data_IF_104681931823
#
_entry.id   IF_104681931823
#
_cell.length_a   1.000
_cell.length_b   1.000
_cell.length_c   1.000
_cell.angle_alpha   90.00
_cell.angle_beta   90.00
_cell.angle_gamma   90.00
#
_symmetry.space_group_name_H-M   'P 1'
#
loop_
_entity.id
_entity.type
_entity.pdbx_description
1 polymer ?
#
# COMPACT_ATOMS: atom_id res chain seq x y z
N UNK A 1 -22.18 -63.22 44.19
CA UNK A 1 -21.15 -62.84 43.08
C UNK A 1 -22.24 -61.58 42.49
N UNK A 2 -23.33 -61.73 41.79
CA UNK A 2 -23.98 -60.29 40.99
C UNK A 2 -23.94 -59.51 42.30
N UNK A 3 -24.06 -58.70 43.25
CA UNK A 3 -24.08 -57.46 43.65
C UNK A 3 -22.62 -56.71 43.61
N UNK A 4 -21.42 -56.92 43.53
CA UNK A 4 -20.53 -56.55 43.84
C UNK A 4 -20.29 -56.15 42.29
N UNK A 5 -20.75 -56.97 41.29
CA UNK A 5 -20.31 -56.64 39.98
C UNK A 5 -21.36 -55.31 39.44
N UNK A 6 -22.38 -55.48 40.22
CA UNK A 6 -23.51 -54.60 39.86
C UNK A 6 -22.39 -52.69 40.18
N UNK A 7 -22.10 -52.82 41.41
CA UNK A 7 -21.70 -51.73 41.70
C UNK A 7 -20.38 -51.28 40.90
N UNK A 8 -19.78 -51.81 40.59
CA UNK A 8 -18.53 -51.83 39.83
C UNK A 8 -18.89 -51.30 38.37
N UNK A 9 -20.32 -51.69 37.50
CA UNK A 9 -20.40 -51.49 36.69
C UNK A 9 -21.49 -49.86 36.94
N UNK A 10 -21.96 -49.53 37.92
CA UNK A 10 -22.69 -48.36 38.34
C UNK A 10 -21.39 -46.99 38.75
N UNK A 11 -20.14 -47.81 38.93
CA UNK A 11 -18.88 -46.86 39.25
C UNK A 11 -18.53 -46.67 38.12
N UNK A 12 -17.89 -47.97 37.51
CA UNK A 12 -17.42 -47.07 35.76
C UNK A 12 -18.35 -46.47 35.15
N UNK A 13 -20.08 -46.55 35.19
CA UNK A 13 -20.85 -45.86 34.14
C UNK A 13 -20.67 -44.37 35.04
N UNK A 14 -20.62 -44.03 36.37
CA UNK A 14 -20.46 -43.12 36.80
C UNK A 14 -18.68 -42.36 36.22
N UNK A 15 -18.11 -42.51 36.17
CA UNK A 15 -16.83 -42.13 35.84
C UNK A 15 -16.98 -42.10 34.62
N UNK A 16 -17.35 -42.42 33.69
CA UNK A 16 -17.84 -42.31 32.57
C UNK A 16 -18.53 -41.08 31.91
N UNK A 17 -19.72 -40.99 32.82
CA UNK A 17 -20.69 -39.91 32.72
C UNK A 17 -19.68 -38.65 33.61
N UNK A 18 -18.89 -38.68 34.18
CA UNK A 18 -18.00 -37.82 34.66
C UNK A 18 -16.95 -37.31 33.65
N UNK A 19 -16.29 -38.30 33.03
CA UNK A 19 -15.17 -38.05 31.90
C UNK A 19 -15.99 -37.52 30.53
N UNK A 20 -17.52 -37.98 30.43
CA UNK A 20 -18.24 -37.51 29.15
C UNK A 20 -18.25 -36.13 29.55
N UNK A 21 -18.99 -35.79 30.93
CA UNK A 21 -19.28 -34.16 31.62
C UNK A 21 -17.91 -33.15 31.18
N UNK A 22 -17.31 -33.64 31.76
CA UNK A 22 -15.48 -32.90 31.79
C UNK A 22 -15.03 -33.19 30.24
N UNK A 23 -15.28 -33.94 28.79
CA UNK A 23 -14.73 -33.64 28.11
C UNK A 23 -14.93 -32.09 27.35
N UNK A 24 -13.90 -31.81 27.12
CA UNK A 24 -13.74 -30.35 26.51
C UNK A 24 -14.49 -30.12 25.39
N UNK A 25 -16.04 -29.49 25.88
CA UNK A 25 -16.27 -29.25 24.72
C UNK A 25 -16.02 -28.55 23.25
N UNK A 26 -15.54 -29.58 22.55
CA UNK A 26 -15.21 -28.72 21.22
C UNK A 26 -16.77 -28.53 20.77
N UNK A 27 -17.05 -26.79 21.01
CA UNK A 27 -17.96 -26.16 19.94
C UNK A 27 -17.37 -26.39 18.64
N UNK A 28 -18.10 -27.27 17.96
CA UNK A 28 -18.01 -27.37 16.37
C UNK A 28 -18.69 -25.54 16.23
N UNK A 29 -18.14 -24.87 16.31
CA UNK A 29 -18.44 -23.73 15.45
C UNK A 29 -17.55 -24.16 14.15
N UNK A 30 -17.72 -24.69 12.98
CA UNK A 30 -18.05 -24.26 11.83
C UNK A 30 -17.92 -23.30 11.22
N UNK A 31 -17.08 -22.08 11.79
CA UNK A 31 -17.03 -20.66 10.80
C UNK A 31 -15.89 -20.84 10.43
N UNK A 32 -16.28 -21.41 9.13
CA UNK A 32 -14.93 -21.76 8.42
C UNK A 32 -14.06 -20.59 9.16
N UNK A 33 -13.05 -20.92 9.43
CA UNK A 33 -11.25 -19.84 9.69
C UNK A 33 -11.05 -20.61 8.38
N UNK A 34 -11.61 -18.68 7.46
CA UNK A 34 -10.77 -18.65 6.12
C UNK A 34 -9.40 -18.94 6.76
N UNK A 35 -8.37 -19.26 6.20
CA UNK A 35 -7.00 -19.32 6.69
C UNK A 35 -6.96 -18.22 6.09
N UNK A 36 -6.70 -17.65 6.84
CA UNK A 36 -5.69 -15.91 6.69
C UNK A 36 -4.47 -16.80 6.47
N UNK A 37 -4.00 -16.98 5.11
CA UNK A 37 -2.63 -17.01 4.94
C UNK A 37 -2.75 -15.50 5.06
N UNK A 38 -1.21 -15.57 6.27
CA UNK A 38 -0.37 -14.38 6.23
C UNK A 38 -0.31 -14.56 4.65
N UNK A 39 -0.45 -12.91 4.16
CA UNK A 39 0.24 -12.60 3.23
C UNK A 39 1.54 -12.33 3.80
N UNK A 40 2.31 -12.59 4.09
CA UNK A 40 4.10 -12.41 3.79
C UNK A 40 3.89 -11.82 2.75
N UNK A 41 3.52 -10.79 2.01
CA UNK A 41 3.74 -9.69 1.30
C UNK A 41 2.90 -8.67 1.65
N UNK A 42 3.65 -7.66 2.47
CA UNK A 42 3.14 -5.98 2.36
C UNK A 42 2.68 -5.51 0.99
N UNK A 43 2.22 -5.94 0.29
CA UNK A 43 1.74 -4.69 -0.81
C UNK A 43 0.00 -4.84 -0.32
N UNK A 44 -0.04 -4.31 0.61
CA UNK A 44 -1.41 -3.97 1.35
C UNK A 44 -1.80 -2.39 0.25
N UNK A 45 -2.66 -2.39 -0.82
CA UNK A 45 -3.63 -1.71 -1.97
C UNK A 45 -4.28 -0.91 -0.89
N UNK A 46 -4.15 -1.11 0.34
CA UNK A 46 -5.02 0.30 1.46
C UNK A 46 -4.10 0.59 2.42
N UNK A 47 -2.71 0.61 2.12
CA UNK A 47 -1.85 1.59 2.83
C UNK A 47 -1.20 2.60 1.58
N UNK A 48 -1.27 3.31 1.35
CA UNK A 48 -0.52 4.24 0.79
C UNK A 48 0.60 4.73 1.89
N UNK A 49 1.83 4.11 1.22
CA UNK A 49 2.74 4.95 2.44
C UNK A 49 2.87 6.10 2.43
N UNK A 50 2.83 7.18 3.73
CA UNK A 50 2.45 8.66 4.37
C UNK A 50 3.77 9.11 3.52
N UNK A 51 4.34 9.65 2.61
CA UNK A 51 5.66 10.52 2.59
C UNK A 51 5.16 11.74 3.43
N UNK A 52 6.71 11.46 3.95
CA UNK A 52 7.05 12.74 4.98
C UNK A 52 7.10 13.89 4.33
N UNK A 53 6.19 14.89 4.88
CA UNK A 53 5.81 16.25 4.36
C UNK A 53 7.04 16.49 4.50
N UNK A 54 8.36 16.81 5.71
CA UNK A 54 9.48 17.64 5.71
C UNK A 54 10.42 17.20 4.84
N UNK A 55 11.59 17.70 3.63
CA UNK A 55 12.42 17.19 3.21
C UNK A 55 13.53 16.36 4.67
N UNK A 56 13.61 17.01 5.53
CA UNK A 56 14.73 17.11 6.26
C UNK A 56 14.21 15.23 6.96
N UNK A 57 12.71 15.12 7.47
CA UNK A 57 12.57 14.01 7.99
C UNK A 57 12.23 12.62 7.12
N UNK A 58 11.99 13.39 5.77
CA UNK A 58 12.10 12.76 4.79
C UNK A 58 13.66 11.57 4.64
N UNK A 59 14.08 12.21 4.36
CA UNK A 59 15.98 11.74 4.43
C UNK A 59 16.10 11.07 5.60
N UNK A 60 16.17 11.56 6.87
CA UNK A 60 15.93 10.47 8.18
C UNK A 60 15.11 9.25 7.81
N UNK A 61 13.97 9.35 7.24
CA UNK A 61 13.23 7.85 7.04
C UNK A 61 14.12 6.94 6.17
N UNK A 62 14.32 7.53 4.82
CA UNK A 62 15.32 6.96 3.64
C UNK A 62 15.95 6.12 4.10
N UNK A 63 17.63 7.11 5.01
CA UNK A 63 18.47 6.36 5.70
C UNK A 63 18.32 5.29 6.26
N UNK A 64 17.00 5.55 7.03
CA UNK A 64 16.81 4.46 7.78
C UNK A 64 16.07 2.94 7.29
N UNK A 65 15.38 3.07 6.11
CA UNK A 65 15.10 2.10 5.17
C UNK A 65 15.71 1.59 4.52
N UNK A 66 16.75 2.15 3.98
CA UNK A 66 17.75 1.93 3.40
C UNK A 66 18.90 1.06 4.05
N UNK A 67 19.35 1.22 4.98
CA UNK A 67 19.93 0.34 6.27
C UNK A 67 19.27 -1.15 6.47
N UNK A 68 17.77 -0.66 6.60
CA UNK A 68 16.66 -2.20 7.06
C UNK A 68 16.48 -3.19 5.53
N UNK A 69 16.29 -2.36 4.56
CA UNK A 69 16.56 -3.22 3.24
C UNK A 69 17.80 -3.44 2.75
N UNK A 70 19.12 -3.12 2.94
CA UNK A 70 20.39 -3.77 3.04
C UNK A 70 20.51 -5.05 4.17
N UNK A 71 19.91 -4.52 4.95
CA UNK A 71 19.95 -6.18 6.10
C UNK A 71 19.27 -7.08 5.67
N UNK A 72 17.83 -7.43 5.51
CA UNK A 72 16.95 -8.06 4.69
C UNK A 72 17.37 -8.71 3.40
N UNK A 73 18.08 -7.64 2.47
CA UNK A 73 18.91 -8.25 1.73
C UNK A 73 20.17 -8.63 1.80
N UNK A 74 20.98 -8.28 2.82
CA UNK A 74 22.03 -9.80 3.03
C UNK A 74 21.22 -10.70 3.53
N UNK A 75 20.79 -10.89 4.53
CA UNK A 75 19.90 -11.87 5.21
C UNK A 75 19.99 -13.07 4.03
N UNK A 76 18.71 -12.58 3.45
CA UNK A 76 17.98 -12.95 2.25
C UNK A 76 18.98 -13.63 1.00
N UNK A 77 19.85 -12.98 0.64
CA UNK A 77 21.10 -13.53 0.12
C UNK A 77 21.87 -14.04 -0.10
N UNK A 78 22.57 -14.52 1.31
CA UNK A 78 23.59 -14.69 2.08
C UNK A 78 23.27 -15.11 3.32
N UNK A 79 22.39 -16.45 3.16
CA UNK A 79 21.87 -16.99 4.24
C UNK A 79 22.91 -17.65 4.99
N UNK A 80 24.10 -18.04 4.82
CA UNK A 80 25.32 -18.90 5.01
C UNK A 80 26.23 -17.59 6.44
N UNK A 81 25.80 -16.64 6.02
CA UNK A 81 26.79 -15.57 7.01
C UNK A 81 25.73 -14.98 8.19
N UNK A 82 24.20 -15.53 8.08
CA UNK A 82 23.37 -15.40 9.32
C UNK A 82 23.73 -16.15 10.64
N UNK A 83 23.91 -17.31 10.49
CA UNK A 83 24.27 -17.78 11.20
C UNK A 83 25.88 -18.21 11.96
N UNK A 84 26.47 -17.50 11.67
CA UNK A 84 27.77 -17.20 12.34
C UNK A 84 27.56 -16.38 13.62
N UNK A 85 27.93 -16.71 14.96
CA UNK A 85 28.22 -16.21 16.28
C UNK A 85 29.15 -14.92 15.69
N UNK A 86 28.50 -13.49 16.27
CA UNK A 86 29.13 -12.65 16.78
C UNK A 86 30.65 -12.17 16.35
N UNK A 87 31.82 -12.47 15.65
CA UNK A 87 33.11 -12.78 15.85
C UNK A 87 33.30 -11.36 17.08
N UNK A 88 34.34 -12.12 18.18
CA UNK A 88 34.35 -11.24 19.29
C UNK A 88 35.43 -9.83 18.75
N UNK A 89 35.33 -8.74 19.18
CA UNK A 89 35.89 -7.80 19.65
C UNK A 89 36.74 -7.07 18.06
N UNK A 90 35.75 -6.20 17.75
CA UNK A 90 36.25 -4.34 17.53
C UNK A 90 34.91 -3.84 17.04
N UNK A 91 34.26 -2.74 17.71
CA UNK A 91 33.19 -1.97 17.57
C UNK A 91 31.98 -2.55 18.22
N UNK A 92 31.55 -2.28 19.07
CA UNK A 92 30.42 -2.25 19.86
C UNK A 92 29.24 -1.40 18.79
N UNK A 93 28.60 -1.97 18.49
CA UNK A 93 27.15 -1.55 17.50
C UNK A 93 26.53 -0.09 17.59
N UNK A 94 27.11 0.83 16.30
CA UNK A 94 27.17 1.90 16.30
C UNK A 94 25.10 2.11 15.69
N UNK A 95 24.75 1.05 15.17
CA UNK A 95 23.61 1.10 14.60
C UNK A 95 22.04 1.26 15.20
N UNK A 96 21.89 0.08 16.11
CA UNK A 96 20.32 0.55 16.82
C UNK A 96 21.13 1.58 17.85
N UNK A 97 21.81 2.61 18.18
CA UNK A 97 22.52 3.71 18.54
C UNK A 97 22.05 5.04 17.22
N UNK A 98 22.14 4.73 16.52
CA UNK A 98 21.94 5.68 15.28
C UNK A 98 20.35 5.58 14.93
N UNK A 99 19.60 4.56 15.09
CA UNK A 99 17.84 4.31 14.96
C UNK A 99 17.52 5.33 15.84
N UNK A 100 18.00 4.98 17.18
CA UNK A 100 17.85 5.58 18.46
C UNK A 100 18.16 6.87 18.47
N UNK A 101 19.02 7.10 17.75
CA UNK A 101 19.45 8.86 17.56
C UNK A 101 18.53 9.56 17.13
N UNK A 102 18.26 8.89 15.62
CA UNK A 102 17.41 10.00 14.24
C UNK A 102 15.83 9.71 15.66
N UNK A 103 15.47 8.85 15.81
CA UNK A 103 13.89 8.67 16.87
C UNK A 103 14.11 9.75 17.96
N UNK A 104 15.08 9.98 18.98
CA UNK A 104 15.73 10.63 19.54
C UNK A 104 15.78 11.97 19.49
N UNK A 105 16.25 12.43 18.59
CA UNK A 105 16.33 13.47 17.24
C UNK A 105 14.70 14.34 17.35
N UNK A 106 13.59 13.56 16.45
CA UNK A 106 12.73 13.72 16.09
C UNK A 106 12.11 13.99 17.20
N UNK A 107 12.09 13.28 18.70
CA UNK A 107 11.29 13.39 19.83
C UNK A 107 12.07 14.37 20.73
N UNK A 108 13.20 14.77 20.39
CA UNK A 108 13.57 15.85 21.38
C UNK A 108 12.59 17.40 20.80
N UNK A 109 11.99 18.17 21.69
CA UNK A 109 11.68 19.05 21.10
C UNK A 109 12.75 20.29 20.76
N UNK A 110 13.76 20.23 21.55
CA UNK A 110 15.10 21.01 21.69
C UNK A 110 15.78 20.78 20.59
N UNK A 111 15.72 19.90 20.14
CA UNK A 111 16.93 19.65 19.16
C UNK A 111 16.15 19.82 17.83
N UNK A 112 14.86 19.33 17.68
CA UNK A 112 13.47 19.10 16.35
C UNK A 112 12.40 20.00 16.65
N UNK A 113 12.46 21.47 16.87
CA UNK A 113 11.49 22.66 16.61
C UNK A 113 11.43 22.78 15.02
N UNK A 114 9.48 22.27 15.76
CA UNK A 114 8.86 21.79 14.45
C UNK A 114 8.09 23.43 14.03
N UNK A 115 8.58 24.36 14.36
CA UNK A 115 8.14 25.58 14.08
C UNK A 115 9.02 26.42 13.47
N UNK A 116 9.91 26.12 13.79
CA UNK A 116 11.40 26.23 12.64
C UNK A 116 11.33 25.80 11.75
N UNK A 117 10.74 24.61 11.95
CA UNK A 117 11.13 23.97 10.24
C UNK A 117 9.88 24.37 9.54
N UNK A 118 8.78 24.77 10.15
CA UNK A 118 7.76 25.48 9.65
C UNK A 118 8.04 26.96 8.76
N UNK A 119 8.61 27.77 9.31
CA UNK A 119 8.84 29.03 9.09
C UNK A 119 9.95 28.66 8.22
N UNK A 120 10.77 27.72 7.94
CA UNK A 120 12.00 27.11 6.59
C UNK A 120 11.16 26.93 5.71
N UNK A 121 10.00 25.99 5.61
CA UNK A 121 9.57 24.86 4.54
C UNK A 121 8.54 26.32 4.18
N UNK A 122 7.40 27.42 4.63
CA UNK A 122 6.68 28.00 3.73
C UNK A 122 7.21 29.04 2.92
N UNK A 123 8.02 29.49 2.72
CA UNK A 123 8.49 30.12 1.42
C UNK A 123 9.04 29.12 0.34
N UNK A 124 8.99 27.74 0.81
CA UNK A 124 9.83 26.79 0.03
C UNK A 124 8.51 25.98 -0.99
N UNK A 125 7.39 26.41 -0.12
CA UNK A 125 5.57 25.84 -0.75
C UNK A 125 5.24 26.97 -1.35
N UNK A 126 5.44 27.97 -0.84
CA UNK A 126 4.22 29.35 -1.26
C UNK A 126 5.54 29.45 -2.54
N UNK A 127 5.00 29.34 -3.82
CA UNK A 127 5.86 29.90 -4.65
C UNK A 127 4.89 30.64 -6.14
N UNK A 128 3.79 30.08 -6.29
CA UNK A 128 2.69 30.25 -7.67
C UNK A 128 1.14 30.28 -7.45
N UNK A 129 1.27 31.94 -6.91
CA UNK A 129 1.87 33.28 -6.44
C UNK A 129 2.80 32.96 -5.08
N UNK A 130 3.93 33.80 -5.40
CA UNK A 130 4.39 33.67 -4.09
C UNK A 130 3.74 35.10 -3.06
N UNK A 131 2.52 34.76 -2.71
CA UNK A 131 1.63 35.82 -1.91
C UNK A 131 1.71 35.76 -0.88
N UNK A 132 2.26 34.92 0.48
CA UNK A 132 2.28 34.93 1.50
C UNK A 132 1.19 33.77 1.89
N UNK A 133 0.35 33.24 0.99
CA UNK A 133 -0.72 32.08 1.81
C UNK A 133 -0.29 30.62 0.95
N UNK A 134 -0.64 29.85 1.59
CA UNK A 134 -0.07 28.36 0.89
C UNK A 134 -1.52 27.72 0.51
N UNK A 135 -1.83 27.55 -0.90
CA UNK A 135 -3.21 26.99 -1.27
C UNK A 135 -3.34 25.85 -1.31
N UNK A 136 -3.92 24.84 -1.77
CA UNK A 136 -4.11 23.87 -1.87
C UNK A 136 -3.36 23.22 -3.04
N UNK A 137 -3.29 23.76 -4.33
CA UNK A 137 -2.41 23.57 -5.04
C UNK A 137 -0.89 23.41 -5.21
N UNK A 138 -0.34 24.49 -4.25
CA UNK A 138 0.95 24.72 -3.75
C UNK A 138 1.23 23.44 -3.02
N UNK A 139 0.71 23.36 -2.36
CA UNK A 139 0.50 22.64 -0.67
C UNK A 139 0.69 20.40 -1.79
N UNK A 140 -0.46 20.56 -2.81
CA UNK A 140 -0.43 19.14 -3.68
C UNK A 140 0.82 19.18 -4.42
N UNK A 141 1.47 19.62 -5.20
CA UNK A 141 2.31 19.71 -5.50
C UNK A 141 3.79 19.61 -4.88
N UNK A 142 3.77 20.41 -3.55
CA UNK A 142 4.89 20.24 -2.56
C UNK A 142 4.79 18.33 -2.22
N UNK A 143 3.66 18.01 -1.88
CA UNK A 143 3.37 16.75 -1.60
C UNK A 143 4.02 15.71 -2.89
N UNK A 144 3.51 16.19 -4.03
CA UNK A 144 3.67 15.41 -4.42
C UNK A 144 4.96 15.38 -5.20
N UNK A 145 5.98 16.41 -5.11
CA UNK A 145 7.33 15.82 -5.19
C UNK A 145 8.07 15.34 -4.53
N UNK A 146 7.72 15.59 -2.89
CA UNK A 146 8.26 14.36 -1.99
C UNK A 146 7.92 12.74 -2.80
N UNK A 147 6.71 12.78 -2.89
CA UNK A 147 6.33 11.18 -3.11
C UNK A 147 7.17 11.06 -4.65
N UNK A 148 7.24 11.34 -5.38
CA UNK A 148 7.72 11.10 -6.46
C UNK A 148 9.43 10.81 -6.33
N UNK A 149 10.26 11.60 -5.58
CA UNK A 149 11.44 11.49 -4.93
C UNK A 149 11.29 10.24 -3.96
N UNK A 150 10.17 10.00 -3.01
CA UNK A 150 10.35 8.58 -2.16
C UNK A 150 10.41 7.35 -3.24
N UNK A 151 9.22 7.39 -3.85
CA UNK A 151 8.95 6.57 -5.03
C UNK A 151 10.31 5.84 -6.01
N UNK A 152 10.77 7.22 -6.35
CA UNK A 152 11.63 7.19 -7.66
C UNK A 152 12.85 6.05 -6.36
N UNK A 153 13.24 6.85 -4.95
CA UNK A 153 14.20 6.66 -4.54
C UNK A 153 14.08 4.68 -4.45
N UNK A 154 12.98 4.48 -4.02
CA UNK A 154 12.82 2.72 -3.60
C UNK A 154 12.26 2.26 -5.12
N UNK A 155 12.07 2.58 -5.89
CA UNK A 155 12.66 2.26 -7.36
C UNK A 155 13.73 1.96 -7.62
N UNK A 156 14.78 2.43 -7.63
CA UNK A 156 16.08 2.53 -7.62
C UNK A 156 16.99 1.46 -6.85
N UNK A 157 16.35 1.29 -5.56
CA UNK A 157 16.80 0.21 -4.88
C UNK A 157 16.28 -1.21 -5.29
N UNK A 158 15.15 -1.10 -5.73
CA UNK A 158 14.44 -2.47 -6.35
C UNK A 158 15.27 -2.62 -7.93
N UNK A 159 15.81 -1.31 -8.81
CA UNK A 159 16.11 -2.24 -9.86
C UNK A 159 18.00 -2.61 -9.64
N UNK A 160 18.20 -2.38 -8.64
CA UNK A 160 19.81 -2.63 -8.01
C UNK A 160 19.65 -3.94 -7.89
N UNK A 161 18.30 -4.81 -7.68
CA UNK A 161 18.78 -6.31 -7.47
C UNK A 161 18.09 -6.93 -8.80
N UNK A 162 17.55 -6.29 -9.98
CA UNK A 162 17.38 -6.71 -10.84
C UNK A 162 18.64 -6.43 -12.46
N UNK A 163 18.98 -5.19 -12.07
CA UNK A 163 20.31 -5.41 -12.69
C UNK A 163 21.62 -5.93 -12.23
N UNK A 164 21.33 -7.34 -12.95
CA UNK A 164 22.65 -8.05 -12.54
C UNK A 164 23.96 -8.19 -13.24
N UNK A 165 24.04 -7.45 -14.23
CA UNK A 165 24.73 -6.97 -15.30
C UNK A 165 25.35 -5.65 -15.12
N UNK A 166 24.86 -5.05 -13.90
CA UNK A 166 25.42 -3.51 -13.33
C UNK A 166 25.14 -2.81 -14.91
N UNK A 167 24.45 -2.46 -15.83
CA UNK A 167 24.94 -1.90 -17.05
C UNK A 167 23.53 -0.38 -16.85
N UNK A 168 23.07 -0.09 -15.66
CA UNK A 168 22.06 0.68 -15.32
C UNK A 168 20.80 0.71 -15.53
N UNK A 169 20.31 -0.51 -16.62
CA UNK A 169 18.96 -0.91 -17.20
C UNK A 169 18.40 -1.84 -16.27
N UNK A 170 16.72 -2.45 -17.02
CA UNK A 170 16.18 -4.11 -16.42
C UNK A 170 16.27 -4.50 -17.67
N UNK A 171 16.56 -5.39 -18.23
CA UNK A 171 16.04 -6.47 -19.03
C UNK A 171 14.77 -7.15 -19.05
N UNK A 172 13.93 -7.86 -19.67
CA UNK A 172 13.49 -8.23 -19.29
C UNK A 172 13.95 -10.12 -19.11
N UNK A 173 14.71 -10.70 -19.39
CA UNK A 173 15.66 -11.51 -18.72
C UNK A 173 16.33 -11.56 -17.38
N UNK A 174 16.29 -10.26 -17.11
CA UNK A 174 16.62 -9.72 -15.66
C UNK A 174 15.97 -9.96 -14.96
N UNK A 175 14.24 -9.37 -15.13
CA UNK A 175 13.71 -9.53 -14.02
C UNK A 175 12.86 -10.88 -13.88
N UNK A 176 13.33 -11.39 -12.80
CA UNK A 176 12.66 -12.69 -12.53
C UNK A 176 11.29 -12.95 -12.28
N UNK A 177 10.55 -13.69 -12.72
CA UNK A 177 9.16 -14.40 -12.03
C UNK A 177 9.28 -14.58 -10.44
N UNK A 178 8.22 -14.04 -10.21
CA UNK A 178 7.96 -13.92 -8.25
C UNK A 178 8.30 -15.19 -8.51
N UNK A 179 8.65 -15.75 -6.86
CA UNK A 179 8.92 -17.05 -6.67
C UNK A 179 7.67 -17.60 -6.40
N UNK A 180 6.79 -17.37 -6.38
CA UNK A 180 5.25 -17.74 -6.19
C UNK A 180 4.98 -18.49 -7.86
N UNK A 181 5.56 -17.49 -8.50
CA UNK A 181 5.07 -18.11 -10.17
C UNK A 181 6.04 -19.33 -10.43
N UNK A 182 7.18 -19.24 -10.13
CA UNK A 182 8.21 -20.48 -10.19
C UNK A 182 8.02 -21.99 -9.44
N UNK A 183 6.75 -21.60 -8.24
CA UNK A 183 6.34 -22.78 -7.30
C UNK A 183 5.51 -23.69 -7.45
N UNK A 184 4.42 -22.90 -8.26
CA UNK A 184 3.01 -23.46 -8.30
C UNK A 184 2.61 -23.92 -9.50
N UNK A 185 1.39 -24.87 -9.39
CA UNK A 185 0.98 -25.68 -10.63
C UNK A 185 0.13 -24.69 -11.09
N UNK A 186 -0.14 -24.48 -12.70
CA UNK A 186 -0.70 -23.94 -13.32
C UNK A 186 -2.08 -23.38 -12.99
N UNK A 187 -3.14 -24.18 -12.48
CA UNK A 187 -3.80 -23.96 -11.37
C UNK A 187 -4.16 -23.61 -10.61
N UNK A 188 -3.12 -22.96 -9.89
CA UNK A 188 -3.31 -21.95 -8.73
C UNK A 188 -3.52 -20.75 -8.76
N UNK A 189 -4.64 -20.31 -8.23
CA UNK A 189 -4.98 -18.74 -7.88
C UNK A 189 -3.85 -17.71 -7.77
N UNK A 190 -3.44 -16.86 -8.53
CA UNK A 190 -2.56 -16.31 -8.90
C UNK A 190 -1.34 -16.34 -10.17
N UNK A 191 -1.40 -17.11 -11.04
CA UNK A 191 -0.70 -17.44 -12.21
C UNK A 191 -1.58 -16.14 -13.45
N UNK A 192 -2.66 -16.23 -13.05
CA UNK A 192 -3.24 -15.06 -14.06
C UNK A 192 -2.85 -13.56 -13.87
N UNK A 193 -2.49 -13.12 -12.71
CA UNK A 193 -1.76 -12.06 -12.61
C UNK A 193 -0.61 -11.85 -13.87
N UNK A 194 -0.72 -10.74 -14.66
CA UNK A 194 -0.51 -10.41 -15.55
C UNK A 194 1.24 -9.21 -15.76
N UNK A 195 1.29 -8.78 -14.47
CA UNK A 195 2.08 -7.79 -14.09
C UNK A 195 3.91 -8.48 -14.36
N UNK A 196 4.16 -9.47 -14.24
CA UNK A 196 5.51 -9.61 -14.61
C UNK A 196 5.61 -10.18 -15.83
N UNK A 197 4.24 -10.58 -16.71
CA UNK A 197 4.47 -11.01 -18.18
C UNK A 197 5.15 -9.79 -19.04
N UNK A 198 5.98 -9.87 -20.12
CA UNK A 198 6.25 -9.35 -21.14
C UNK A 198 5.42 -8.07 -21.69
N UNK A 199 4.14 -8.40 -21.80
CA UNK A 199 3.24 -7.51 -22.22
C UNK A 199 3.17 -6.08 -21.53
N UNK A 200 3.44 -6.03 -19.99
CA UNK A 200 3.40 -5.42 -19.21
C UNK A 200 5.03 -4.52 -19.42
N UNK A 201 5.69 -5.35 -19.45
CA UNK A 201 7.07 -4.94 -19.61
C UNK A 201 7.39 -4.11 -21.04
N UNK A 202 6.94 -4.76 -22.17
CA UNK A 202 6.71 -3.79 -23.28
C UNK A 202 5.76 -2.67 -23.09
N UNK A 203 5.15 -2.48 -22.46
CA UNK A 203 3.99 -1.74 -21.94
C UNK A 203 4.87 -0.23 -21.47
N UNK A 204 5.70 -0.75 -20.44
CA UNK A 204 6.73 -0.15 -19.94
C UNK A 204 7.73 0.68 -20.56
N UNK A 205 8.32 -0.12 -21.70
CA UNK A 205 9.54 0.02 -22.42
C UNK A 205 8.53 1.12 -23.48
N UNK A 206 9.01 2.43 -23.24
CA UNK A 206 8.55 3.46 -23.87
C UNK A 206 9.27 3.86 -25.13
N UNK A 207 10.23 3.75 -25.27
CA UNK A 207 11.18 3.60 -26.52
C UNK A 207 11.45 2.64 -27.35
N UNK A 208 11.49 1.55 -26.85
CA UNK A 208 10.84 0.01 -27.32
C UNK A 208 12.38 -0.28 -27.81
N UNK A 209 13.37 -0.08 -27.02
CA UNK A 209 14.50 -0.62 -26.62
C UNK A 209 14.81 -1.73 -26.41
N UNK A 210 13.94 -2.77 -25.68
CA UNK A 210 13.78 -3.90 -24.67
C UNK A 210 14.95 -3.87 -23.31
N UNK A 211 14.71 -2.84 -22.70
CA UNK A 211 15.40 -2.18 -21.52
C UNK A 211 14.81 -1.52 -21.18
N UNK A 212 14.20 -1.36 -19.62
CA UNK A 212 14.17 -0.18 -18.86
C UNK A 212 15.26 0.23 -18.13
N UNK A 213 15.22 1.79 -18.43
CA UNK A 213 15.84 2.46 -17.59
C UNK A 213 15.19 2.87 -16.21
N UNK A 214 15.72 3.59 -15.43
CA UNK A 214 15.33 4.09 -14.09
C UNK A 214 13.47 4.95 -14.22
N UNK A 215 13.41 5.41 -15.18
CA UNK A 215 12.05 6.24 -15.37
C UNK A 215 10.85 5.07 -16.04
N UNK A 216 11.78 4.70 -16.69
CA UNK A 216 10.48 3.17 -17.32
C UNK A 216 10.55 2.34 -16.55
N UNK A 217 11.20 1.96 -15.71
CA UNK A 217 11.11 0.89 -14.41
C UNK A 217 10.30 1.53 -13.09
N UNK A 218 10.58 2.39 -12.78
CA UNK A 218 9.64 3.17 -12.12
C UNK A 218 8.09 3.00 -12.44
N UNK A 219 7.49 3.64 -13.90
CA UNK A 219 6.60 3.53 -13.98
C UNK A 219 5.99 2.18 -14.19
N UNK A 220 6.78 0.95 -14.67
CA UNK A 220 6.72 -0.59 -14.61
C UNK A 220 5.96 -0.41 -13.20
N UNK A 221 6.97 -0.25 -12.13
CA UNK A 221 6.41 -1.07 -10.61
C UNK A 221 4.98 0.29 -10.43
N UNK A 222 4.93 1.41 -10.45
CA UNK A 222 3.69 2.44 -10.45
C UNK A 222 3.21 3.09 -11.74
N UNK A 223 2.18 2.02 -12.11
CA UNK A 223 1.61 2.12 -13.77
C UNK A 223 0.98 3.28 -13.59
N UNK A 224 -0.10 3.25 -12.19
CA UNK A 224 -1.10 4.33 -12.05
C UNK A 224 -0.40 6.01 -12.31
N UNK A 225 0.90 6.14 -12.06
CA UNK A 225 1.81 7.35 -11.66
C UNK A 225 1.96 7.77 -13.00
N UNK A 226 2.13 6.75 -14.28
CA UNK A 226 2.95 7.06 -15.67
C UNK A 226 2.12 7.62 -16.12
N UNK A 227 2.55 8.31 -16.97
CA UNK A 227 2.03 9.30 -18.54
C UNK A 227 2.05 8.65 -19.56
N UNK A 228 2.63 7.49 -19.96
CA UNK A 228 2.69 6.25 -21.14
C UNK A 228 1.51 5.85 -20.91
N UNK A 229 0.74 6.65 -22.28
CA UNK A 229 -0.70 5.84 -22.56
C UNK A 229 -0.53 4.13 -22.52
N UNK A 230 -0.01 3.82 -23.54
CA UNK A 230 0.82 2.14 -23.38
C UNK A 230 0.32 1.11 -21.94
N UNK A 231 1.09 2.07 -21.37
CA UNK A 231 0.74 1.47 -19.70
C UNK A 231 -0.22 1.78 -19.11
N UNK A 232 -0.89 2.63 -19.13
CA UNK A 232 -2.05 3.22 -18.33
C UNK A 232 -3.25 1.92 -19.32
N UNK A 233 -3.12 2.18 -20.90
CA UNK A 233 -3.87 1.10 -21.35
C UNK A 233 -3.98 -0.42 -20.72
N UNK A 234 -2.31 -1.22 -20.92
CA UNK A 234 -2.18 -2.22 -20.69
C UNK A 234 -2.87 -2.35 -18.81
N UNK A 235 -2.72 -1.49 -17.79
CA UNK A 235 -3.75 -1.23 -16.92
C UNK A 235 -4.86 -1.49 -17.00
N UNK A 236 -5.50 -0.91 -17.27
CA UNK A 236 -6.87 -1.08 -18.24
C UNK A 236 -7.49 -2.38 -18.48
N UNK A 237 -6.61 -3.23 -19.34
CA UNK A 237 -7.03 -4.36 -19.91
C UNK A 237 -6.43 -5.51 -19.00
N UNK A 238 -5.78 -5.13 -18.07
CA UNK A 238 -5.31 -5.56 -16.65
C UNK A 238 -6.58 -5.75 -15.36
N UNK A 239 -7.48 -5.03 -15.20
CA UNK A 239 -8.45 -4.74 -14.53
C UNK A 239 -9.59 -5.34 -15.08
N UNK A 240 -10.27 -5.38 -17.12
CA UNK A 240 -11.11 -5.91 -17.49
C UNK A 240 -10.10 -7.90 -17.30
N UNK A 241 -9.66 -7.94 -16.96
CA UNK A 241 -8.71 -9.87 -17.21
C UNK A 241 -8.90 -10.22 -16.11
N UNK A 242 -8.98 -9.21 -14.74
CA UNK A 242 -8.80 -10.15 -13.49
C UNK A 242 -10.31 -10.10 -12.94
N UNK A 243 -11.64 -9.06 -13.69
CA UNK A 243 -12.89 -9.44 -13.28
C UNK A 243 -13.68 -9.82 -14.78
N UNK A 244 -13.30 -10.05 -15.76
CA UNK A 244 -13.67 -10.89 -17.18
C UNK A 244 -13.92 -12.13 -16.32
N UNK A 245 -15.21 -13.19 -15.87
CA UNK A 245 -15.08 -13.84 -15.20
C UNK A 245 -15.48 -15.25 -16.15
N UNK A 246 -16.27 -14.91 -17.22
CA UNK A 246 -16.40 -15.45 -18.43
C UNK A 246 -15.36 -15.37 -19.83
N UNK A 247 -14.30 -15.12 -19.29
CA UNK A 247 -12.99 -14.84 -20.30
C UNK A 247 -13.71 -14.52 -21.91
N UNK A 248 -14.58 -13.38 -21.47
CA UNK A 248 -15.05 -13.16 -23.48
C UNK A 248 -14.02 -11.96 -23.87
N UNK A 249 -13.57 -11.36 -22.94
CA UNK A 249 -12.54 -10.02 -22.75
C UNK A 249 -13.45 -8.78 -22.83
N UNK A 250 -14.33 -8.96 -22.19
CA UNK A 250 -15.14 -7.56 -21.97
C UNK A 250 -15.42 -8.17 -20.52
N UNK A 251 -15.78 -6.55 -19.95
CA UNK A 251 -16.68 -6.33 -18.23
C UNK A 251 -18.16 -6.49 -18.94
N UNK A 252 -19.02 -7.19 -18.65
CA UNK A 252 -20.21 -7.10 -18.74
C UNK A 252 -21.03 -6.39 -17.17
N UNK A 253 -22.16 -5.95 -16.97
CA UNK A 253 -23.18 -5.20 -15.85
C UNK A 253 -22.89 -5.77 -14.50
N UNK A 254 -23.10 -7.27 -14.52
CA UNK A 254 -22.64 -8.03 -13.60
C UNK A 254 -21.38 -7.78 -12.97
N UNK A 255 -20.49 -8.04 -14.01
CA UNK A 255 -18.66 -8.06 -13.34
C UNK A 255 -18.48 -6.88 -13.03
N UNK A 256 -19.05 -5.59 -13.75
CA UNK A 256 -18.60 -4.26 -13.41
C UNK A 256 -19.39 -3.99 -12.00
N UNK A 257 -20.92 -4.75 -11.92
CA UNK A 257 -21.35 -3.82 -10.60
C UNK A 257 -20.85 -4.90 -9.05
N UNK A 258 -20.38 -5.94 -9.00
CA UNK A 258 -19.58 -6.85 -8.23
C UNK A 258 -18.42 -6.72 -7.64
N UNK A 259 -17.61 -6.17 -9.11
CA UNK A 259 -16.40 -6.14 -8.96
C UNK A 259 -15.66 -4.45 -9.06
N UNK A 260 -16.19 -3.92 -9.91
CA UNK A 260 -16.00 -2.28 -10.13
C UNK A 260 -16.75 -1.00 -9.67
N UNK A 261 -18.14 -1.36 -9.39
CA UNK A 261 -18.79 -0.03 -8.77
C UNK A 261 -18.11 0.25 -7.83
N UNK A 262 -18.14 -0.65 -6.62
CA UNK A 262 -17.73 -0.03 -5.40
C UNK A 262 -16.42 0.93 -5.11
N UNK A 263 -15.40 0.28 -5.78
CA UNK A 263 -14.10 1.08 -6.11
C UNK A 263 -14.66 2.22 -6.71
N UNK A 264 -15.47 2.55 -7.96
CA UNK A 264 -15.41 3.83 -8.60
C UNK A 264 -16.63 4.99 -7.93
N UNK A 265 -17.26 4.14 -7.05
CA UNK A 265 -18.52 4.83 -6.05
C UNK A 265 -17.43 6.23 -5.47
N UNK A 266 -16.83 4.64 -4.16
CA UNK A 266 -16.48 5.65 -3.00
C UNK A 266 -15.25 6.79 -3.30
N UNK A 267 -15.36 7.28 -4.45
CA UNK A 267 -14.07 8.90 -4.89
C UNK A 267 -15.05 9.73 -4.59
N UNK A 268 -16.38 10.09 -4.61
CA UNK A 268 -17.44 11.43 -4.85
C UNK A 268 -18.16 11.67 -3.65
N UNK A 269 -18.40 10.45 -2.91
CA UNK A 269 -19.13 11.08 -1.92
C UNK A 269 -18.77 10.34 -0.11
N UNK A 270 -18.48 11.78 0.39
CA UNK A 270 -18.23 12.25 1.51
C UNK A 270 -19.31 11.41 2.29
N UNK A 271 -19.27 11.05 3.73
CA UNK A 271 -20.20 10.47 4.58
C UNK A 271 -20.85 8.82 4.09
N UNK A 272 -19.61 8.24 5.19
CA UNK A 272 -20.61 7.11 6.13
C UNK A 272 -22.10 6.24 5.79
N UNK A 273 -21.43 5.07 5.11
CA UNK A 273 -22.67 4.09 5.80
C UNK A 273 -22.03 3.01 4.94
N UNK A 274 -21.54 1.84 5.54
CA UNK A 274 -20.94 0.75 4.83
C UNK A 274 -22.46 -0.24 5.41
N UNK A 275 -23.45 -0.06 5.84
CA UNK A 275 -24.52 -0.53 6.04
C UNK A 275 -24.83 -1.22 4.28
N UNK A 276 -24.80 -2.56 4.02
CA UNK A 276 -25.31 -3.23 3.09
C UNK A 276 -26.73 -2.90 2.60
N UNK A 277 -26.68 -1.55 1.65
CA UNK A 277 -27.63 -1.30 1.23
C UNK A 277 -28.56 -2.54 -0.11
N UNK A 278 -29.73 -3.01 0.28
CA UNK A 278 -29.98 -4.09 -0.68
C UNK A 278 -30.00 -4.26 -2.00
N UNK A 279 -29.36 -5.11 -2.79
CA UNK A 279 -28.59 -5.51 -3.86
C UNK A 279 -29.92 -4.63 -5.10
N UNK A 280 -30.60 -4.28 -4.51
CA UNK A 280 -31.87 -3.39 -5.51
C UNK A 280 -32.30 -2.18 -5.76
N UNK A 281 -31.56 -1.05 -4.44
CA UNK A 281 -31.15 -0.26 -4.76
C UNK A 281 -29.97 0.53 -5.11
N UNK A 282 -28.92 -0.30 -5.46
CA UNK A 282 -28.00 -0.29 -6.42
C UNK A 282 -27.63 -0.19 -7.35
N UNK A 283 -28.25 -1.01 -8.28
CA UNK A 283 -28.71 -1.22 -9.51
C UNK A 283 -28.72 -0.16 -10.29
N UNK A 284 -29.82 1.15 -9.84
CA UNK A 284 -30.32 2.00 -9.99
C UNK A 284 -28.70 2.91 -10.80
N UNK A 285 -28.03 3.30 -10.02
CA UNK A 285 -27.11 3.98 -10.21
C UNK A 285 -25.84 3.75 -10.63
N UNK A 286 -25.35 2.28 -10.47
CA UNK A 286 -24.75 1.49 -11.31
C UNK A 286 -24.87 1.06 -12.63
N UNK A 287 -26.10 0.57 -12.93
CA UNK A 287 -26.47 0.85 -14.48
C UNK A 287 -26.26 2.81 -15.18
N UNK A 288 -26.18 3.27 -14.28
CA UNK A 288 -26.20 4.80 -15.08
C UNK A 288 -24.79 5.13 -15.35
N UNK A 289 -23.97 4.94 -14.14
CA UNK A 289 -22.77 4.46 -14.34
C UNK A 289 -22.11 4.14 -15.47
N UNK A 290 -22.63 2.60 -15.54
CA UNK A 290 -22.61 1.35 -17.06
C UNK A 290 -22.54 1.94 -18.03
N UNK A 291 -23.69 2.25 -18.29
CA UNK A 291 -24.06 3.33 -19.33
C UNK A 291 -23.64 4.58 -19.92
N UNK A 292 -22.96 4.91 -18.89
CA UNK A 292 -22.29 6.61 -19.03
C UNK A 292 -21.11 5.73 -19.60
N UNK A 293 -19.84 4.94 -19.65
CA UNK A 293 -18.90 4.17 -19.79
C UNK A 293 -18.49 3.74 -21.05
N UNK A 294 -20.07 2.61 -21.30
CA UNK A 294 -20.21 2.15 -22.66
C UNK A 294 -20.42 2.99 -23.36
N UNK A 295 -19.63 3.21 -24.32
CA UNK A 295 -19.40 4.12 -25.70
C UNK A 295 -20.59 3.58 -26.86
N UNK A 296 -20.09 2.77 -26.93
CA UNK A 296 -20.11 1.75 -28.20
C UNK A 296 -21.91 1.04 -28.24
N UNK A 297 -22.53 0.68 -26.80
CA UNK A 297 -23.34 0.32 -26.35
C UNK A 297 -24.11 -0.85 -26.79
N UNK A 298 -22.77 -1.90 -26.80
CA UNK A 298 -23.11 -3.47 -26.84
C UNK A 298 -23.67 -3.97 -25.73
N UNK A 299 -23.40 -3.04 -24.41
CA UNK A 299 -23.56 -4.16 -23.11
C UNK A 299 -22.55 -4.25 -22.38
N UNK A 300 -21.42 -3.51 -22.94
CA UNK A 300 -19.89 -4.91 -22.03
C UNK A 300 -19.22 -3.44 -22.00
N UNK A 301 -18.16 -3.25 -21.22
CA UNK A 301 -16.94 -2.22 -21.22
C UNK A 301 -15.73 -3.05 -21.90
N UNK A 302 -15.20 -2.39 -22.65
CA UNK A 302 -13.89 -2.70 -23.28
C UNK A 302 -12.53 -2.14 -22.50
N UNK A 303 -11.61 -2.50 -22.29
CA UNK A 303 -10.29 -1.99 -21.98
C UNK A 303 -10.36 -0.04 -21.94
N UNK A 304 -10.94 0.13 -23.24
CA UNK A 304 -10.95 1.42 -23.63
C UNK A 304 -11.68 2.15 -23.02
N UNK A 305 -12.60 1.67 -23.07
CA UNK A 305 -13.48 2.54 -21.89
C UNK A 305 -13.69 2.44 -20.80
N UNK A 306 -12.36 1.58 -20.00
CA UNK A 306 -12.38 2.01 -18.49
C UNK A 306 -11.70 2.96 -18.47
N UNK A 307 -10.63 3.54 -18.97
CA UNK A 307 -9.74 4.28 -19.24
C UNK A 307 -9.87 5.78 -18.45
N UNK A 308 -11.51 6.22 -18.44
CA UNK A 308 -12.01 7.51 -17.54
C UNK A 308 -11.93 7.21 -15.89
N UNK A 309 -12.23 5.96 -15.76
CA UNK A 309 -12.14 5.59 -14.44
C UNK A 309 -11.21 4.95 -13.73
N UNK A 310 -9.84 4.40 -14.76
CA UNK A 310 -8.71 4.08 -14.25
C UNK A 310 -8.14 4.61 -12.83
N UNK A 311 -8.31 5.60 -12.87
CA UNK A 311 -7.61 6.49 -11.77
C UNK A 311 -8.28 6.47 -10.84
N UNK A 312 -9.25 6.22 -10.67
CA UNK A 312 -10.54 5.83 -9.39
C UNK A 312 -9.95 4.41 -8.79
N UNK A 313 -9.88 3.18 -10.01
CA UNK A 313 -9.59 2.22 -9.51
C UNK A 313 -8.00 2.03 -9.05
N UNK A 314 -7.18 2.69 -9.75
CA UNK A 314 -5.96 3.02 -9.34
C UNK A 314 -5.27 4.34 -8.79
N UNK A 315 -5.62 4.95 -7.58
CA UNK A 315 -5.29 6.02 -7.43
C UNK A 315 -4.25 6.48 -7.38
N UNK A 316 -3.84 7.56 -8.10
CA UNK A 316 -1.98 8.23 -8.49
C UNK A 316 -1.54 8.59 -7.32
N UNK A 317 -0.51 9.08 -7.05
CA UNK A 317 0.60 9.91 -6.22
C UNK A 317 -0.06 11.06 -5.92
N UNK A 318 -0.31 11.53 -7.11
CA UNK A 318 -1.19 13.27 -7.12
C UNK A 318 -2.43 13.19 -6.40
N UNK A 319 -3.28 11.92 -6.76
CA UNK A 319 -4.55 11.83 -5.94
C UNK A 319 -4.31 11.85 -4.28
N UNK A 320 -3.18 11.20 -3.83
CA UNK A 320 -2.91 11.11 -2.50
C UNK A 320 -2.36 12.42 -2.01
N UNK A 321 -1.48 13.18 -2.83
CA UNK A 321 -1.28 14.56 -2.20
C UNK A 321 -2.21 15.11 -2.10
N UNK A 322 -2.64 15.36 -3.33
CA UNK A 322 -4.42 16.03 -3.10
C UNK A 322 -4.77 16.35 -1.97
N UNK A 323 -5.24 14.58 -1.40
CA UNK A 323 -6.14 14.35 -0.63
C UNK A 323 -5.72 14.74 0.79
N UNK A 324 -3.84 14.20 1.15
CA UNK A 324 -3.49 14.96 1.50
C UNK A 324 -3.26 16.83 2.09
N UNK A 325 -3.24 17.51 1.17
CA UNK A 325 -3.37 18.96 0.96
C UNK A 325 -4.57 19.11 1.52
N UNK A 326 -5.77 19.03 1.02
CA UNK A 326 -7.31 18.96 1.42
C UNK A 326 -7.44 18.62 2.77
N UNK A 327 -6.91 17.62 3.39
CA UNK A 327 -7.48 17.30 5.02
C UNK A 327 -5.95 18.21 5.80
N UNK A 328 -4.83 18.77 5.41
CA UNK A 328 -4.07 19.35 6.24
C UNK A 328 -5.37 20.86 6.49
N UNK A 329 -5.46 21.71 4.95
CA UNK A 329 -6.32 22.95 4.48
C UNK A 329 -7.31 22.72 5.89
N UNK A 330 -8.23 21.66 5.90
CA UNK A 330 -9.56 21.17 6.59
C UNK A 330 -9.31 21.47 8.16
N UNK A 331 -8.05 20.81 8.44
CA UNK A 331 -7.39 21.16 9.89
C UNK A 331 -6.79 22.44 10.40
N UNK A 332 -6.35 23.24 9.54
CA UNK A 332 -5.34 24.29 9.89
C UNK A 332 -6.20 25.41 9.45
N UNK A 333 -6.70 25.84 8.67
CA UNK A 333 -7.49 26.92 7.79
C UNK A 333 -8.51 27.24 8.68
N UNK A 334 -8.19 28.43 9.72
CA UNK A 334 -9.06 28.72 11.12
C UNK A 334 -9.95 29.90 10.50
N UNK A 335 -9.56 30.37 9.57
CA UNK A 335 -10.27 31.95 9.05
C UNK A 335 -11.27 31.22 8.21
N UNK A 336 -11.00 30.09 7.20
CA UNK A 336 -11.61 29.22 6.38
C UNK A 336 -11.56 30.09 4.88
N UNK A 337 -10.83 30.53 4.71
CA UNK A 337 -10.61 31.19 3.07
C UNK A 337 -9.91 30.17 2.52
N UNK A 338 -9.58 29.20 2.80
CA UNK A 338 -9.44 27.92 1.95
C UNK A 338 -7.95 27.61 1.63
N UNK A 339 -7.08 28.58 2.41
CA UNK A 339 -5.67 28.93 2.45
C UNK A 339 -5.01 28.80 3.30
N UNK A 340 -3.69 29.15 3.20
CA UNK A 340 -2.90 28.63 5.08
C UNK A 340 -1.83 29.97 5.33
N UNK A 341 -1.99 30.53 6.01
CA UNK A 341 -0.67 31.62 6.41
C UNK A 341 0.17 30.60 7.28
N UNK A 342 1.15 31.54 7.71
CA UNK A 342 2.28 30.20 8.39
C UNK A 342 1.85 30.41 9.46
N UNK A 343 1.07 31.44 9.83
CA UNK A 343 0.26 31.65 11.59
C UNK A 343 -0.46 30.61 12.18
N UNK A 344 -0.99 30.11 10.68
CA UNK A 344 -2.35 28.96 10.86
C UNK A 344 -1.38 27.76 11.02
N UNK A 345 -0.42 27.40 10.21
CA UNK A 345 0.34 26.30 10.43
C UNK A 345 1.33 25.74 11.57
N UNK A 346 1.84 27.03 11.97
CA UNK A 346 2.64 27.00 13.59
C UNK A 346 1.87 27.41 14.93
N UNK A 347 0.17 27.26 14.71
CA UNK A 347 -1.07 27.65 15.59
C UNK A 347 -1.68 25.78 15.44
N UNK A 348 -1.65 25.34 14.30
CA UNK A 348 -2.02 23.94 14.32
C UNK A 348 -0.45 22.78 14.31
N UNK A 349 0.41 22.75 15.12
CA UNK A 349 1.78 22.11 15.11
C UNK A 349 1.09 20.55 14.84
N UNK A 350 -0.01 20.15 15.48
CA UNK A 350 0.08 18.35 15.88
C UNK A 350 -0.45 17.88 14.70
N UNK A 351 -1.48 18.92 13.80
CA UNK A 351 -1.82 18.05 12.39
C UNK A 351 -0.44 17.99 11.67
N UNK A 352 0.52 19.29 11.43
CA UNK A 352 1.46 19.52 10.47
C UNK A 352 2.57 18.77 10.97
N UNK A 353 3.16 18.14 12.55
CA UNK A 353 3.66 17.12 13.20
C UNK A 353 3.20 15.45 12.65
N UNK A 354 1.73 15.45 12.82
CA UNK A 354 1.31 14.14 12.12
C UNK A 354 1.46 13.82 11.01
N UNK A 355 1.64 14.65 10.10
CA UNK A 355 1.81 15.00 8.59
C UNK A 355 3.45 14.47 8.11
N UNK A 356 4.24 15.29 8.94
CA UNK A 356 5.59 15.03 9.24
C UNK A 356 5.79 13.63 9.80
N UNK A 357 5.38 12.46 10.51
CA UNK A 357 5.75 11.73 11.38
C UNK A 357 4.65 9.98 11.17
N UNK A 358 4.05 10.18 10.49
CA UNK A 358 3.12 9.15 10.16
C UNK A 358 3.83 7.56 9.84
N UNK A 359 5.23 7.14 9.54
CA UNK A 359 5.94 6.08 9.45
C UNK A 359 6.39 5.86 10.37
N UNK A 360 6.84 6.44 11.66
CA UNK A 360 7.48 6.40 12.94
C UNK A 360 6.38 5.90 14.17
N UNK A 361 5.29 6.69 14.12
CA UNK A 361 4.51 6.30 15.13
C UNK A 361 3.60 5.16 15.03
N UNK A 362 3.58 4.66 13.66
CA UNK A 362 2.66 3.58 13.58
C UNK A 362 3.35 2.55 14.04
N UNK A 363 4.74 2.40 13.90
CA UNK A 363 5.76 1.19 13.66
C UNK A 363 5.99 1.04 15.34
N UNK A 364 6.11 1.95 16.42
CA UNK A 364 6.35 2.14 17.57
C UNK A 364 5.33 1.38 18.43
N UNK A 365 4.05 2.12 17.73
CA UNK A 365 2.89 1.94 18.93
C UNK A 365 2.11 0.06 18.42
N UNK A 366 2.47 -0.20 17.34
CA UNK A 366 2.12 -1.36 16.75
C UNK A 366 3.23 -2.31 17.39
N UNK A 367 4.76 -2.50 17.48
CA UNK A 367 5.58 -3.23 18.31
C UNK A 367 5.34 -3.22 19.90
N UNK A 368 5.02 -1.93 20.73
CA UNK A 368 4.30 -2.25 21.79
C UNK A 368 3.27 -2.66 22.43
N UNK A 369 2.41 -2.73 21.50
CA UNK A 369 0.65 -3.46 21.40
C UNK A 369 0.84 -4.98 20.92
N UNK A 370 2.20 -5.34 20.34
CA UNK A 370 2.35 -6.76 20.79
C UNK A 370 2.65 -7.56 21.15
N UNK A 371 3.77 -7.01 22.44
CA UNK A 371 4.21 -7.41 23.58
C UNK A 371 3.33 -7.81 24.85
N UNK A 372 2.36 -7.01 24.82
CA UNK A 372 0.89 -7.19 25.99
C UNK A 372 0.09 -8.49 25.32
#
# INVERSE_FOLDING_TARGET
MGKFSIIVYISIALLLLFFLSHSPKKTQNHRHRRLRLRSSYNFNPSRHESVAFDPLVADIERRREDRQWEKQYMENSHPELADHDAAPAHESQPEWEDFMNAEDYLNDEDKFNVTNRLVLLFPKIDVDPADGYINEHELTEWNMQQAEREVLHRSQREMETHDKNRDGFVSFAEYDPPSWVQNSDNNSFGYDMGWWKEEHFNASDADGNGLLNITEFNDFLHPADSKNPKLILWLCKEEVRERDSDKDGKVNFKEFFHGLFDLVRNYDDEVHNSSHLSDDSMDAPARQLFAQLDKDGDGYLSDVELLPIIGKLHPSERYYAKQQADYIISQADTDKDGRLTLTEMIENPYDMEIMSRIQILLLVRMNSLLKK
#
